data_IF_560125977532
#
_entry.id   IF_560125977532
#
_cell.length_a   1.000
_cell.length_b   1.000
_cell.length_c   1.000
_cell.angle_alpha   90.00
_cell.angle_beta   90.00
_cell.angle_gamma   90.00
#
_symmetry.space_group_name_H-M   'P 1'
#
loop_
_entity.id
_entity.type
_entity.pdbx_description
1 polymer ?
#
# COMPACT_ATOMS: atom_id res chain seq x y z
N UNK A 1 -18.33 -8.33 4.42
CA UNK A 1 -16.77 -7.68 3.91
C UNK A 1 -16.07 -6.82 4.99
N UNK A 2 -15.89 -7.44 6.16
CA UNK A 2 -15.66 -6.09 7.40
C UNK A 2 -15.34 -5.04 6.97
N UNK A 3 -16.19 -4.18 7.23
CA UNK A 3 -15.57 -2.58 7.71
C UNK A 3 -15.21 -2.51 9.29
N UNK A 4 -13.77 -1.79 9.17
CA UNK A 4 -13.05 -1.64 10.68
C UNK A 4 -12.94 0.01 10.75
N UNK A 5 -13.38 0.64 11.43
CA UNK A 5 -13.84 1.84 11.54
C UNK A 5 -12.94 2.27 12.67
N UNK A 6 -11.76 2.43 12.23
CA UNK A 6 -11.08 2.89 13.49
C UNK A 6 -9.40 3.13 13.08
N UNK A 7 -9.07 4.09 12.55
CA UNK A 7 -8.12 5.52 12.01
C UNK A 7 -6.49 4.59 12.59
N UNK A 8 -6.56 3.38 11.87
CA UNK A 8 -4.99 2.89 11.76
C UNK A 8 -5.28 1.80 10.28
N UNK A 9 -4.58 1.47 9.39
CA UNK A 9 -4.58 0.59 8.83
C UNK A 9 -4.68 -0.35 9.17
N UNK A 10 -5.54 -1.54 9.18
CA UNK A 10 -5.12 -2.90 9.42
C UNK A 10 -5.28 -3.87 8.13
N UNK A 11 -4.19 -3.61 7.47
CA UNK A 11 -4.12 -4.32 6.05
C UNK A 11 -3.54 -5.53 6.93
N UNK A 12 -4.01 -7.12 6.56
CA UNK A 12 -3.45 -7.76 7.05
C UNK A 12 -2.06 -8.11 6.42
N UNK A 13 -0.96 -8.79 7.18
CA UNK A 13 -0.07 -9.08 6.70
C UNK A 13 0.48 -9.62 4.91
N UNK A 14 -0.77 -10.74 4.38
CA UNK A 14 -1.03 -10.65 3.48
C UNK A 14 -1.41 -9.63 2.62
N UNK A 15 -2.14 -8.84 2.74
CA UNK A 15 -2.28 -7.89 1.91
C UNK A 15 -1.01 -6.57 2.16
N UNK A 16 0.04 -6.27 3.05
CA UNK A 16 0.63 -5.43 2.99
C UNK A 16 1.97 -6.50 1.95
N UNK A 17 2.20 -7.74 2.23
CA UNK A 17 3.06 -8.37 1.24
C UNK A 17 2.57 -8.07 -0.24
N UNK A 18 1.56 -8.74 -0.65
CA UNK A 18 0.47 -8.18 -2.02
C UNK A 18 1.08 -6.88 -2.47
N UNK A 19 0.94 -5.35 -1.43
CA UNK A 19 0.96 -4.01 -1.44
C UNK A 19 2.74 -4.06 -2.15
N UNK A 20 3.51 -4.69 -1.11
CA UNK A 20 5.06 -4.80 -1.53
C UNK A 20 5.67 -4.99 -2.73
N UNK A 21 4.35 -6.36 -3.04
CA UNK A 21 5.11 -6.99 -4.47
C UNK A 21 5.00 -6.11 -5.38
N UNK A 22 3.44 -5.27 -5.22
CA UNK A 22 3.21 -4.39 -6.22
C UNK A 22 3.75 -3.46 -7.00
N UNK A 23 4.01 -2.91 -5.46
CA UNK A 23 5.40 -1.52 -5.52
C UNK A 23 5.84 -1.87 -6.15
N UNK A 24 6.95 -2.92 -5.88
CA UNK A 24 8.03 -3.63 -6.02
C UNK A 24 8.25 -3.83 -7.88
N UNK A 25 7.50 -4.41 -8.32
CA UNK A 25 7.07 -4.69 -9.67
C UNK A 25 6.80 -3.31 -10.05
N UNK A 26 6.24 -2.34 -10.16
CA UNK A 26 6.02 -0.73 -10.44
C UNK A 26 6.92 0.23 -10.31
N UNK A 27 8.04 -0.36 -9.35
CA UNK A 27 9.71 -0.01 -8.87
C UNK A 27 9.30 1.13 -8.19
N UNK A 28 8.49 1.66 -7.34
CA UNK A 28 8.45 2.21 -6.22
C UNK A 28 9.03 1.21 -4.88
N UNK A 29 9.01 0.35 -4.82
CA UNK A 29 9.54 -0.33 -3.11
C UNK A 29 10.71 -1.25 -3.58
N UNK A 30 11.66 -0.84 -2.85
CA UNK A 30 13.06 -1.28 -2.70
C UNK A 30 13.32 -2.45 -1.84
N UNK A 31 12.37 -2.39 -0.44
CA UNK A 31 12.54 -3.61 0.10
C UNK A 31 12.34 -4.64 0.19
N UNK A 32 12.40 -5.63 0.89
CA UNK A 32 11.94 -7.28 1.33
C UNK A 32 10.30 -6.80 1.52
N UNK A 33 9.67 -8.02 1.00
CA UNK A 33 8.55 -8.41 0.70
C UNK A 33 8.25 -8.88 2.63
N UNK A 34 8.16 -8.67 3.73
CA UNK A 34 7.99 -8.97 4.98
C UNK A 34 6.94 -8.66 5.53
N UNK A 35 5.43 -8.12 4.50
CA UNK A 35 4.16 -7.94 5.22
C UNK A 35 4.55 -7.29 5.89
N UNK A 36 5.17 -6.08 6.79
CA UNK A 36 5.40 -5.08 7.23
C UNK A 36 5.44 -3.60 7.22
N UNK A 37 4.48 -2.64 7.67
CA UNK A 37 4.14 -1.71 6.98
C UNK A 37 4.90 -0.76 7.84
N UNK A 38 6.33 -0.67 6.98
CA UNK A 38 7.50 -0.04 8.10
C UNK A 38 7.77 1.50 7.10
N UNK A 39 8.60 2.04 7.25
CA UNK A 39 8.80 3.31 6.62
C UNK A 39 8.94 3.47 5.51
N UNK A 40 9.93 2.15 4.72
CA UNK A 40 9.98 2.01 2.79
C UNK A 40 8.48 1.73 2.49
N UNK A 41 7.69 0.81 3.21
CA UNK A 41 6.27 0.18 2.73
C UNK A 41 5.22 2.03 2.10
N UNK A 42 5.50 3.15 3.27
CA UNK A 42 5.02 4.22 3.43
C UNK A 42 5.32 5.00 2.21
N UNK A 43 6.82 5.15 2.11
CA UNK A 43 7.59 5.87 0.68
C UNK A 43 7.14 5.43 -0.37
N UNK A 44 7.02 4.09 -0.88
CA UNK A 44 6.61 3.61 -1.69
C UNK A 44 5.33 3.78 -1.90
N UNK A 45 4.36 3.77 -1.03
CA UNK A 45 2.32 4.44 -1.29
C UNK A 45 2.54 5.93 -1.23
N UNK A 46 3.82 6.51 -0.97
CA UNK A 46 3.55 8.23 -1.12
C UNK A 46 3.66 8.34 -2.60
N UNK A 47 5.13 8.19 -2.94
CA UNK A 47 5.38 7.60 -4.42
C UNK A 47 4.81 7.51 -5.21
N UNK A 48 3.74 6.57 -5.53
CA UNK A 48 2.45 5.93 -6.08
C UNK A 48 2.14 6.52 -6.14
N UNK A 49 1.10 7.16 -5.17
CA UNK A 49 -0.32 8.31 -4.63
C UNK A 49 0.24 9.16 -5.73
N UNK A 50 1.45 9.89 -5.67
CA UNK A 50 1.88 11.10 -6.26
C UNK A 50 2.09 11.09 -7.32
N UNK A 51 2.45 9.75 -8.04
CA UNK A 51 2.64 9.93 -9.64
C UNK A 51 1.22 9.18 -10.03
N UNK A 52 0.23 8.67 -9.28
CA UNK A 52 -1.15 8.46 -9.66
C UNK A 52 -2.28 9.67 -9.64
N UNK A 53 -1.74 11.02 -8.76
CA UNK A 53 -2.38 11.98 -9.14
C UNK A 53 -3.52 11.58 -7.30
N UNK A 54 -3.36 10.57 -6.67
CA UNK A 54 -4.28 10.42 -5.41
C UNK A 54 -3.71 11.20 -4.20
N UNK A 55 -4.37 11.22 -3.52
CA UNK A 55 -4.75 12.33 -1.90
C UNK A 55 -3.15 11.45 -1.31
N UNK A 56 -2.03 11.96 -0.99
CA UNK A 56 -0.67 11.42 -0.25
C UNK A 56 -0.64 11.68 1.19
N UNK A 57 -1.76 10.40 1.28
CA UNK A 57 -1.55 10.09 2.66
C UNK A 57 -0.87 8.72 3.73
N UNK A 58 -0.88 8.47 4.69
CA UNK A 58 -0.53 7.36 5.30
C UNK A 58 -1.40 6.40 5.39
N UNK A 59 -2.36 6.41 5.02
CA UNK A 59 -3.48 5.40 5.07
C UNK A 59 -3.00 4.56 3.80
N UNK A 60 -2.52 3.30 4.32
CA UNK A 60 -3.20 1.78 3.06
C UNK A 60 -4.61 1.85 3.05
N UNK A 61 -5.75 2.56 3.00
CA UNK A 61 -6.85 2.07 2.39
C UNK A 61 -7.51 1.34 1.86
N UNK A 62 -8.63 0.91 2.11
CA UNK A 62 -9.19 -0.27 0.59
C UNK A 62 -9.15 0.09 -0.43
N UNK A 63 -9.04 1.79 -0.26
CA UNK A 63 -9.06 2.37 -1.88
C UNK A 63 -8.12 2.07 -2.70
N UNK A 64 -6.55 2.14 -1.89
CA UNK A 64 -5.48 2.44 -2.35
C UNK A 64 -5.55 0.64 -2.85
N UNK A 65 -5.23 -0.10 -2.03
CA UNK A 65 -5.72 -1.42 -2.19
C UNK A 65 -6.18 -2.15 -3.92
N UNK A 66 -7.55 -1.55 -3.43
CA UNK A 66 -8.65 -1.57 -5.06
C UNK A 66 -7.15 -1.25 -6.37
N UNK A 67 -7.12 0.25 -5.93
CA UNK A 67 -6.45 1.02 -7.17
C UNK A 67 -5.21 0.05 -7.61
N UNK A 68 -4.58 -0.40 -6.20
CA UNK A 68 -3.39 -1.07 -6.50
C UNK A 68 -3.54 -2.78 -7.18
N UNK A 69 -4.77 -3.34 -7.01
CA UNK A 69 -5.31 -4.53 -7.62
C UNK A 69 -5.99 -4.52 -9.33
N UNK A 70 -6.05 -2.96 -9.37
CA UNK A 70 -6.68 -2.50 -10.93
C UNK A 70 -5.76 -2.60 -12.19
N UNK A 71 -4.45 -1.95 -11.38
CA UNK A 71 -3.37 -1.62 -11.74
C UNK A 71 -2.18 -2.56 -12.33
N UNK A 72 -1.73 -3.53 -10.97
CA UNK A 72 -1.20 -4.71 -11.08
C UNK A 72 -1.05 -6.16 -11.87
#
# INVERSE_FOLDING_TARGET
MSVNERGAPTASTQEIMMIQESMKVAGFYGGEIDGVAGPETYSAVRAYKKHHHMPVNNSLSDEFVMHLREFA
#
